data_IF_593762321827
#
_entry.id   IF_593762321827
#
_cell.length_a   1.000
_cell.length_b   1.000
_cell.length_c   1.000
_cell.angle_alpha   90.00
_cell.angle_beta   90.00
_cell.angle_gamma   90.00
#
_symmetry.space_group_name_H-M   'P 1'
#
loop_
_entity.id
_entity.type
_entity.pdbx_description
1 polymer ?
#
# COMPACT_ATOMS: atom_id res chain seq x y z
N UNK A 1 -9.21 1.22 -32.84
CA UNK A 1 -9.97 2.23 -32.10
C UNK A 1 -9.84 2.14 -30.63
N UNK A 2 -10.35 1.06 -29.80
CA UNK A 2 -10.14 1.06 -28.66
C UNK A 2 -8.76 1.10 -28.04
N UNK A 3 -8.57 -0.53 -28.84
CA UNK A 3 -6.96 -0.45 -28.25
C UNK A 3 -6.23 0.83 -29.06
N UNK A 4 -6.23 1.48 -29.52
CA UNK A 4 -5.42 2.73 -29.57
C UNK A 4 -5.51 3.95 -28.80
N UNK A 5 -6.63 3.71 -28.06
CA UNK A 5 -6.85 5.11 -26.97
C UNK A 5 -5.91 4.68 -25.96
N UNK A 6 -6.17 3.08 -25.64
CA UNK A 6 -5.98 2.61 -24.24
C UNK A 6 -4.25 2.42 -24.22
N UNK A 7 -3.31 1.67 -25.42
CA UNK A 7 -2.71 1.68 -25.92
C UNK A 7 -1.05 3.12 -25.48
N UNK A 8 -2.00 4.05 -26.51
CA UNK A 8 -1.11 5.33 -26.07
C UNK A 8 -1.38 5.77 -24.76
N UNK A 9 -2.42 5.69 -24.11
CA UNK A 9 -2.33 6.07 -22.81
C UNK A 9 -1.27 5.43 -22.20
N UNK A 10 -1.51 3.84 -21.98
CA UNK A 10 -0.53 3.32 -21.13
C UNK A 10 1.38 3.55 -21.19
N UNK A 11 1.34 3.81 -23.07
CA UNK A 11 2.90 4.22 -23.53
C UNK A 11 2.90 5.39 -23.18
N UNK A 12 2.34 6.32 -22.59
CA UNK A 12 2.55 7.81 -21.88
C UNK A 12 2.57 7.32 -20.56
N UNK A 13 2.29 6.12 -19.85
CA UNK A 13 2.91 6.18 -18.36
C UNK A 13 1.62 5.96 -17.76
N UNK A 14 0.30 6.05 -18.11
CA UNK A 14 -0.80 6.01 -18.02
C UNK A 14 -1.38 4.97 -17.69
N UNK A 15 -1.64 4.07 -16.66
CA UNK A 15 -1.72 2.91 -16.17
C UNK A 15 -3.26 2.52 -15.95
N UNK A 16 -4.00 1.77 -15.90
CA UNK A 16 -5.26 1.19 -15.47
C UNK A 16 -5.72 1.03 -14.06
N UNK A 17 -6.58 1.62 -13.54
CA UNK A 17 -6.31 2.17 -12.04
C UNK A 17 -7.75 2.07 -11.36
N UNK A 18 -8.26 2.30 -10.67
CA UNK A 18 -9.20 2.29 -10.11
C UNK A 18 -10.47 3.71 -9.69
N UNK A 19 -9.55 4.96 -10.16
CA UNK A 19 -9.98 6.48 -10.21
C UNK A 19 -9.17 6.80 -11.44
N UNK A 20 -9.37 8.32 -11.42
CA UNK A 20 -9.06 9.20 -12.12
C UNK A 20 -8.87 8.69 -13.83
N UNK A 21 -7.94 9.28 -14.73
CA UNK A 21 -7.58 9.13 -15.80
C UNK A 21 -7.60 7.35 -15.95
N UNK A 22 -6.82 6.41 -15.17
CA UNK A 22 -6.64 4.97 -14.97
C UNK A 22 -8.16 4.31 -14.77
N UNK A 23 -9.03 5.38 -14.73
CA UNK A 23 -10.58 4.51 -14.17
C UNK A 23 -10.77 4.80 -16.09
N UNK A 24 -10.90 5.79 -16.56
CA UNK A 24 -11.63 5.88 -17.63
C UNK A 24 -10.58 4.92 -18.93
N UNK A 25 -9.29 4.80 -18.58
CA UNK A 25 -8.43 4.04 -19.57
C UNK A 25 -9.52 2.31 -19.55
N UNK A 26 -9.24 1.75 -18.18
CA UNK A 26 -9.71 0.62 -17.97
C UNK A 26 -11.08 0.44 -18.13
N UNK A 27 -12.13 1.78 -18.42
CA UNK A 27 -13.50 1.52 -18.76
C UNK A 27 -13.35 1.13 -20.09
N UNK A 28 -12.85 2.00 -21.07
CA UNK A 28 -12.37 1.58 -22.50
C UNK A 28 -12.08 -0.05 -23.43
N UNK A 29 -11.10 -0.30 -22.01
CA UNK A 29 -10.28 -1.38 -22.33
C UNK A 29 -11.59 -2.54 -21.91
N UNK A 30 -12.43 -2.34 -20.90
CA UNK A 30 -13.36 -3.56 -20.40
C UNK A 30 -14.34 -3.46 -21.39
N UNK A 31 -15.13 -2.49 -22.07
CA UNK A 31 -16.00 -2.33 -23.37
C UNK A 31 -15.52 -2.80 -24.42
N UNK A 32 -13.97 -3.16 -24.85
CA UNK A 32 -13.87 -4.22 -25.97
C UNK A 32 -13.67 -5.00 -25.62
N UNK A 33 -13.24 -5.54 -25.01
CA UNK A 33 -12.89 -7.02 -24.02
C UNK A 33 -14.44 -7.99 -24.40
N UNK A 34 -15.30 -7.12 -23.31
CA UNK A 34 -17.13 -7.29 -23.43
C UNK A 34 -17.14 -7.75 -24.66
N UNK A 35 -17.01 -6.86 -25.69
CA UNK A 35 -17.44 -6.72 -27.17
C UNK A 35 -17.02 -7.94 -28.05
N UNK A 36 -15.38 -8.20 -27.93
CA UNK A 36 -15.05 -9.28 -28.30
C UNK A 36 -15.66 -10.90 -27.49
N UNK A 37 -15.71 -10.52 -26.23
CA UNK A 37 -16.60 -11.63 -25.20
C UNK A 37 -17.67 -12.13 -26.06
N UNK A 38 -18.17 -11.18 -26.03
CA UNK A 38 -19.91 -11.40 -26.01
C UNK A 38 -20.50 -11.43 -27.82
N UNK A 39 -19.63 -10.94 -28.48
CA UNK A 39 -20.05 -10.83 -29.89
C UNK A 39 -19.56 -11.60 -30.99
N UNK A 40 -18.13 -11.75 -30.42
CA UNK A 40 -16.99 -12.68 -31.55
C UNK A 40 -16.79 -13.69 -30.66
N UNK A 41 -16.72 -14.12 -29.96
CA UNK A 41 -16.58 -15.38 -28.81
C UNK A 41 -15.04 -15.55 -28.45
N UNK A 42 -15.10 -14.53 -28.03
CA UNK A 42 -13.56 -14.15 -28.37
C UNK A 42 -13.07 -15.07 -26.35
N UNK A 43 -12.51 -15.46 -25.87
CA UNK A 43 -12.96 -15.72 -24.33
C UNK A 43 -11.13 -16.33 -23.87
N UNK A 44 -10.40 -15.96 -24.59
CA UNK A 44 -8.77 -15.85 -24.05
C UNK A 44 -8.20 -14.05 -24.69
N UNK A 45 -7.30 -14.24 -23.46
CA UNK A 45 -6.55 -12.62 -23.99
C UNK A 45 -6.37 -12.53 -25.50
N UNK A 46 -6.81 -11.15 -25.86
CA UNK A 46 -6.91 -10.87 -27.28
C UNK A 46 -6.54 -9.56 -27.48
N UNK A 47 -6.74 -8.61 -26.86
CA UNK A 47 -6.68 -7.20 -27.36
C UNK A 47 -4.87 -6.66 -27.42
N UNK A 48 -3.99 -7.31 -26.43
CA UNK A 48 -2.85 -7.13 -26.56
C UNK A 48 -2.09 -7.91 -27.51
N UNK A 49 -2.58 -8.77 -27.93
CA UNK A 49 -2.12 -9.16 -29.48
C UNK A 49 -2.19 -8.03 -30.44
N UNK A 50 -3.64 -6.75 -30.29
CA UNK A 50 -3.73 -6.24 -31.14
C UNK A 50 -2.89 -4.99 -31.39
N UNK A 51 -2.01 -4.49 -30.30
CA UNK A 51 -0.81 -4.14 -29.75
C UNK A 51 0.50 -3.85 -31.12
N UNK A 52 0.67 -5.19 -31.66
CA UNK A 52 1.26 -5.56 -32.53
C UNK A 52 1.33 -4.58 -33.64
N UNK A 53 -0.58 -4.71 -34.64
CA UNK A 53 -0.48 -4.53 -35.67
C UNK A 53 -0.82 -2.94 -35.66
N UNK A 54 -0.95 -2.84 -34.20
CA UNK A 54 -0.99 -0.77 -33.75
C UNK A 54 0.67 -0.39 -34.26
N UNK A 55 1.12 -1.17 -33.70
CA UNK A 55 3.03 -0.65 -33.87
C UNK A 55 3.39 -0.52 -35.11
N UNK A 56 2.96 -1.43 -35.98
CA UNK A 56 3.17 -1.30 -37.53
C UNK A 56 2.93 -0.41 -38.21
N UNK A 57 1.97 0.13 -37.82
CA UNK A 57 0.69 1.10 -38.67
C UNK A 57 1.06 2.57 -38.27
N UNK A 58 1.64 2.64 -36.88
CA UNK A 58 1.74 4.34 -36.22
C UNK A 58 2.92 4.41 -35.81
N UNK A 59 3.84 3.25 -35.50
CA UNK A 59 5.19 3.39 -34.58
C UNK A 59 6.35 4.43 -35.29
N UNK A 60 6.56 4.56 -36.27
CA UNK A 60 6.97 5.62 -37.17
C UNK A 60 6.68 6.79 -36.91
N UNK A 61 5.61 7.13 -36.63
CA UNK A 61 4.88 8.57 -36.02
C UNK A 61 5.27 8.86 -34.20
N UNK A 62 5.46 8.04 -33.97
CA UNK A 62 4.98 7.58 -32.40
C UNK A 62 5.88 6.35 -31.71
N UNK A 63 6.81 6.82 -31.77
CA UNK A 63 8.26 6.04 -31.04
C UNK A 63 8.09 5.86 -29.49
N UNK A 64 7.58 6.19 -29.26
CA UNK A 64 7.21 6.09 -27.57
C UNK A 64 6.32 4.62 -27.62
N UNK A 65 5.47 4.38 -28.63
CA UNK A 65 4.30 3.13 -28.51
C UNK A 65 5.68 2.03 -29.22
N UNK A 66 6.91 2.20 -29.90
CA UNK A 66 7.50 1.07 -29.73
C UNK A 66 8.66 0.72 -28.82
N UNK A 67 8.80 1.93 -28.14
CA UNK A 67 9.77 1.61 -27.04
C UNK A 67 8.99 1.44 -25.74
N UNK A 68 7.80 1.10 -25.68
CA UNK A 68 7.01 0.37 -24.58
C UNK A 68 5.81 -0.69 -24.80
N UNK A 69 5.94 -0.94 -26.03
CA UNK A 69 5.11 -1.77 -26.75
C UNK A 69 5.37 -3.03 -25.61
N UNK A 70 6.37 -4.18 -24.71
CA UNK A 70 6.12 -4.81 -23.95
C UNK A 70 5.26 -4.43 -22.88
N UNK A 71 5.70 -3.46 -22.09
CA UNK A 71 5.20 -3.00 -20.83
C UNK A 71 3.46 -2.62 -21.62
N UNK A 72 2.88 -2.05 -22.33
CA UNK A 72 1.97 -2.01 -23.29
C UNK A 72 0.55 -3.29 -23.55
N UNK A 73 1.56 -4.82 -24.05
CA UNK A 73 1.30 -5.69 -24.55
C UNK A 73 0.49 -6.15 -22.81
N UNK A 74 1.52 -7.03 -21.96
CA UNK A 74 1.61 -6.94 -20.38
C UNK A 74 0.78 -6.41 -19.83
N UNK A 75 0.66 -5.33 -19.54
CA UNK A 75 -0.59 -4.24 -18.95
C UNK A 75 -1.70 -4.90 -19.64
N UNK A 76 -1.86 -4.71 -21.05
CA UNK A 76 -3.38 -4.55 -21.72
C UNK A 76 -3.74 -6.58 -21.26
N UNK A 77 -2.91 -7.41 -21.28
CA UNK A 77 -3.10 -9.10 -21.35
C UNK A 77 -3.17 -9.20 -20.10
N UNK A 78 -2.67 -8.51 -18.96
CA UNK A 78 -3.38 -8.94 -17.32
C UNK A 78 -4.35 -8.60 -16.61
N UNK A 79 -4.99 -6.93 -17.25
CA UNK A 79 -6.08 -6.32 -17.16
C UNK A 79 -6.97 -7.46 -17.64
N UNK A 80 -7.28 -7.65 -19.29
CA UNK A 80 -8.06 -8.73 -19.77
C UNK A 80 -7.68 -9.68 -19.12
N UNK A 81 -7.07 -10.60 -18.68
CA UNK A 81 -6.83 -11.90 -18.07
C UNK A 81 -7.65 -11.56 -16.69
N UNK A 82 -7.46 -11.29 -16.06
CA UNK A 82 -7.93 -10.29 -14.70
C UNK A 82 -9.80 -9.90 -14.79
N UNK A 83 -10.05 -9.42 -15.42
CA UNK A 83 -11.36 -9.29 -16.26
C UNK A 83 -11.98 -10.32 -17.08
N UNK A 84 -11.43 -10.82 -17.66
CA UNK A 84 -12.50 -12.14 -18.09
C UNK A 84 -13.04 -12.76 -17.21
N UNK A 85 -11.84 -13.15 -15.89
CA UNK A 85 -13.33 -13.97 -15.08
C UNK A 85 -14.03 -13.26 -14.33
N UNK A 86 -13.70 -11.99 -13.84
CA UNK A 86 -14.31 -11.24 -13.28
C UNK A 86 -16.02 -10.82 -14.42
N UNK A 87 -15.41 -11.64 -15.29
CA UNK A 87 -16.50 -10.88 -16.46
C UNK A 87 -18.05 -12.14 -16.79
N UNK A 88 -17.23 -13.39 -16.83
CA UNK A 88 -18.08 -14.46 -17.37
C UNK A 88 -18.54 -14.65 -15.40
N UNK A 89 -18.44 -14.10 -14.32
CA UNK A 89 -19.21 -14.41 -13.35
C UNK A 89 -20.25 -13.46 -13.26
N UNK A 90 -20.02 -12.08 -13.32
CA UNK A 90 -20.55 -11.22 -13.39
C UNK A 90 -21.69 -11.41 -14.37
N UNK A 91 -21.55 -11.50 -15.88
CA UNK A 91 -22.37 -12.13 -16.77
C UNK A 91 -23.56 -13.33 -16.34
N UNK A 92 -22.91 -14.60 -15.84
CA UNK A 92 -23.78 -15.44 -15.14
C UNK A 92 -24.60 -14.95 -14.45
N UNK A 93 -24.35 -13.70 -13.04
CA UNK A 93 -25.32 -13.21 -12.11
C UNK A 93 -26.42 -12.15 -12.81
N UNK A 94 -26.24 -11.84 -14.29
CA UNK A 94 -26.90 -10.85 -14.68
C UNK A 94 -28.24 -11.76 -15.57
N UNK A 95 -27.45 -12.83 -15.77
CA UNK A 95 -28.12 -14.16 -16.39
C UNK A 95 -29.51 -14.43 -15.76
N UNK A 96 -29.04 -14.77 -14.13
CA UNK A 96 -30.08 -15.07 -13.31
C UNK A 96 -30.81 -13.96 -13.10
N UNK A 97 -30.32 -12.41 -12.96
CA UNK A 97 -31.65 -11.14 -12.94
C UNK A 97 -32.66 -11.38 -13.81
N UNK A 98 -31.62 -11.92 -15.23
CA UNK A 98 -32.76 -11.74 -16.61
C UNK A 98 -34.08 -12.90 -16.63
N UNK A 99 -34.19 -13.71 -15.56
CA UNK A 99 -34.93 -14.69 -15.54
C UNK A 99 -36.62 -14.08 -14.86
N UNK A 100 -35.82 -12.58 -13.76
CA UNK A 100 -37.05 -12.01 -12.75
C UNK A 100 -37.91 -11.25 -13.98
N UNK A 101 -37.70 -11.49 -14.91
CA UNK A 101 -38.66 -10.12 -15.91
C UNK A 101 -38.32 -8.67 -15.44
N UNK A 102 -37.92 -8.19 -14.15
CA UNK A 102 -37.80 -6.87 -13.78
C UNK A 102 -37.02 -6.00 -14.48
N UNK A 103 -37.40 -4.69 -14.74
CA UNK A 103 -37.06 -3.54 -15.87
C UNK A 103 -36.36 -2.55 -14.93
N UNK A 104 -35.52 -3.05 -13.59
CA UNK A 104 -35.47 -1.84 -13.07
C UNK A 104 -34.41 -3.03 -12.16
N UNK A 105 -32.98 -3.24 -12.36
CA UNK A 105 -31.95 -3.65 -11.32
C UNK A 105 -31.43 -2.62 -10.01
N UNK A 106 -31.81 -3.32 -9.33
CA UNK A 106 -32.41 -2.32 -7.55
C UNK A 106 -30.88 -2.19 -7.85
N UNK A 107 -30.28 -0.57 -6.81
CA UNK A 107 -29.01 -0.03 -6.56
C UNK A 107 -28.22 -0.95 -5.71
N UNK A 108 -28.64 -1.81 -4.82
CA UNK A 108 -28.23 -2.67 -3.57
C UNK A 108 -27.86 -3.82 -4.37
N UNK A 109 -28.23 -4.51 -5.45
CA UNK A 109 -27.61 -5.87 -6.24
C UNK A 109 -26.63 -5.07 -7.47
N UNK A 110 -26.86 -3.80 -7.99
CA UNK A 110 -25.82 -3.08 -8.47
C UNK A 110 -24.29 -3.44 -7.85
N UNK A 111 -25.13 -2.20 -6.27
CA UNK A 111 -23.61 -2.53 -5.19
C UNK A 111 -23.39 -3.72 -5.28
N UNK A 112 -23.77 -4.67 -5.24
CA UNK A 112 -23.16 -6.15 -4.49
C UNK A 112 -22.27 -7.06 -6.20
N UNK A 113 -23.07 -6.26 -7.37
CA UNK A 113 -22.04 -6.64 -8.35
C UNK A 113 -20.59 -5.56 -8.66
N UNK A 114 -20.72 -4.48 -7.98
CA UNK A 114 -19.65 -3.49 -8.18
C UNK A 114 -18.15 -4.29 -6.91
N UNK A 115 -19.48 -4.11 -5.42
CA UNK A 115 -18.14 -4.25 -4.62
C UNK A 115 -17.89 -5.88 -3.95
N UNK A 116 -18.84 -6.90 -4.16
CA UNK A 116 -18.17 -8.26 -3.96
C UNK A 116 -17.90 -8.96 -5.10
N UNK A 117 -18.45 -8.72 -6.32
CA UNK A 117 -17.82 -9.45 -7.31
C UNK A 117 -17.21 -9.07 -8.70
N UNK A 118 -16.75 -7.29 -7.78
CA UNK A 118 -15.77 -6.66 -8.54
C UNK A 118 -16.34 -6.16 -9.97
N UNK A 119 -16.90 -6.47 -10.62
CA UNK A 119 -17.75 -6.11 -11.43
C UNK A 119 -18.67 -4.92 -12.07
N UNK A 120 -18.06 -4.05 -13.44
CA UNK A 120 -17.89 -2.53 -13.24
C UNK A 120 -19.14 -1.65 -13.48
N UNK A 121 -20.15 -0.98 -12.63
CA UNK A 121 -21.14 0.00 -12.77
C UNK A 121 -21.63 0.03 -13.93
N UNK A 122 -20.34 0.72 -14.77
CA UNK A 122 -20.77 1.20 -16.35
C UNK A 122 -20.84 0.09 -17.09
N UNK A 123 -20.46 -1.20 -17.13
CA UNK A 123 -20.75 -2.53 -17.74
C UNK A 123 -22.45 -2.70 -17.50
N UNK A 124 -22.50 -2.49 -16.36
CA UNK A 124 -23.52 -3.12 -15.54
C UNK A 124 -24.63 -2.04 -16.30
N UNK A 125 -24.87 -1.10 -16.52
CA UNK A 125 -25.64 0.04 -16.84
C UNK A 125 -25.48 -0.20 -18.31
N UNK A 126 -24.62 -0.26 -18.86
CA UNK A 126 -24.43 -0.94 -20.53
C UNK A 126 -25.38 -1.67 -20.75
N UNK A 127 -25.00 -3.22 -20.51
CA UNK A 127 -25.47 -4.36 -20.43
C UNK A 127 -27.06 -4.45 -20.42
N UNK A 128 -27.65 -3.81 -19.20
CA UNK A 128 -28.81 -3.29 -18.61
C UNK A 128 -29.48 -2.73 -19.62
N UNK A 129 -29.00 -1.74 -20.15
CA UNK A 129 -29.50 -0.67 -21.05
C UNK A 129 -29.36 -1.90 -22.60
N UNK A 130 -28.47 -1.88 -22.91
CA UNK A 130 -29.04 -3.15 -23.78
C UNK A 130 -29.80 -3.96 -24.39
N UNK A 131 -30.41 -4.70 -22.98
CA UNK A 131 -31.69 -5.37 -22.80
C UNK A 131 -32.80 -4.47 -22.58
N UNK A 132 -32.85 -3.32 -22.39
CA UNK A 132 -34.17 -2.52 -22.19
C UNK A 132 -34.63 -2.64 -20.94
N UNK A 133 -33.59 -2.46 -19.73
CA UNK A 133 -33.92 -2.50 -18.43
C UNK A 133 -33.04 -1.09 -17.45
N UNK A 134 -33.37 -0.81 -16.66
CA UNK A 134 -32.61 0.04 -15.99
C UNK A 134 -32.10 -0.19 -14.97
N UNK A 135 -31.07 1.15 -14.48
CA UNK A 135 -30.42 0.41 -13.43
C UNK A 135 -30.39 1.76 -12.14
N UNK A 136 -30.98 1.36 -11.19
CA UNK A 136 -31.07 2.22 -9.90
C UNK A 136 -29.80 3.07 -9.22
N UNK A 137 -29.65 3.64 -10.59
CA UNK A 137 -28.25 4.61 -9.43
C UNK A 137 -28.22 5.26 -8.78
N UNK A 138 -29.46 5.86 -8.05
CA UNK A 138 -29.58 6.70 -7.18
C UNK A 138 -29.51 5.52 -5.75
N UNK A 139 -29.65 4.51 -6.04
CA UNK A 139 -29.65 3.25 -4.68
C UNK A 139 -28.42 3.17 -4.82
N UNK A 140 -27.64 2.49 -5.74
CA UNK A 140 -26.38 2.15 -6.28
C UNK A 140 -25.01 3.78 -5.10
N UNK A 141 -25.46 4.26 -5.58
CA UNK A 141 -25.11 5.84 -4.94
C UNK A 141 -24.74 6.57 -3.77
N UNK A 142 -26.65 5.83 -2.87
CA UNK A 142 -26.52 5.66 -1.35
C UNK A 142 -25.98 4.47 -0.72
N UNK A 143 -25.60 3.38 -1.32
CA UNK A 143 -24.98 2.15 -0.84
C UNK A 143 -23.36 3.06 -0.89
N UNK A 144 -22.73 3.45 -2.12
CA UNK A 144 -21.40 3.75 -1.78
C UNK A 144 -21.44 4.73 -0.93
N UNK A 145 -22.26 5.33 -0.47
CA UNK A 145 -22.25 6.86 0.73
C UNK A 145 -22.04 5.76 1.71
N UNK A 146 -23.17 5.05 1.92
CA UNK A 146 -23.06 4.01 3.45
C UNK A 146 -21.75 3.48 3.35
N UNK A 147 -21.18 3.27 2.64
CA UNK A 147 -19.72 2.47 2.65
C UNK A 147 -18.99 3.47 3.04
N UNK A 148 -18.58 4.52 2.60
CA UNK A 148 -17.66 5.75 2.88
C UNK A 148 -17.96 6.38 4.23
N UNK A 149 -19.01 6.68 4.92
CA UNK A 149 -19.75 7.34 5.94
C UNK A 149 -19.13 5.95 6.92
N UNK A 150 -19.43 4.61 6.87
CA UNK A 150 -18.80 3.74 7.88
C UNK A 150 -17.40 3.70 7.91
N UNK A 151 -16.57 4.30 6.58
CA UNK A 151 -15.13 4.47 6.85
C UNK A 151 -14.68 5.72 7.89
N UNK A 152 -15.26 6.80 7.36
CA UNK A 152 -15.57 8.23 8.22
C UNK A 152 -15.38 7.62 9.95
N UNK A 153 -16.54 7.67 10.24
CA UNK A 153 -17.26 7.41 11.56
C UNK A 153 -16.50 6.95 12.61
N UNK A 154 -15.66 6.29 11.85
CA UNK A 154 -14.70 5.88 12.78
C UNK A 154 -13.26 6.70 13.41
N UNK A 155 -13.20 8.33 12.72
CA UNK A 155 -12.22 9.15 12.95
C UNK A 155 -12.62 10.56 13.46
N UNK A 156 -14.16 10.40 13.86
CA UNK A 156 -14.58 11.82 14.28
C UNK A 156 -14.08 12.37 15.91
N UNK A 157 -12.82 12.86 15.96
CA UNK A 157 -13.01 13.83 16.88
C UNK A 157 -13.41 14.96 17.12
N UNK A 158 -13.41 15.34 18.54
CA UNK A 158 -14.24 16.47 19.11
C UNK A 158 -12.74 17.23 19.41
N UNK A 159 -12.15 18.54 19.63
CA UNK A 159 -11.43 19.49 20.15
C UNK A 159 -12.08 20.90 20.80
N UNK A 160 -11.36 21.05 21.53
CA UNK A 160 -12.04 22.32 22.21
C UNK A 160 -10.76 23.24 21.68
N UNK A 161 -10.83 24.24 21.82
CA UNK A 161 -10.39 25.92 21.43
C UNK A 161 -9.15 25.24 22.10
N UNK A 162 -8.11 26.50 21.18
CA UNK A 162 -6.06 26.33 22.05
C UNK A 162 -6.10 27.37 23.50
N UNK A 163 -5.93 26.85 24.49
CA UNK A 163 -5.22 27.75 25.17
C UNK A 163 -3.87 28.38 24.98
N UNK A 164 -3.74 29.68 24.72
CA UNK A 164 -2.29 30.16 24.46
C UNK A 164 -1.55 30.24 25.86
N UNK A 165 -0.25 29.69 25.71
CA UNK A 165 0.14 30.54 26.50
C UNK A 165 1.43 31.30 26.74
N UNK A 166 2.14 31.08 25.37
CA UNK A 166 3.29 31.68 24.95
C UNK A 166 2.74 32.93 23.55
N UNK A 167 2.80 33.51 23.14
CA UNK A 167 2.48 34.39 21.73
C UNK A 167 3.53 34.56 21.40
N UNK A 168 3.26 34.51 20.04
CA UNK A 168 4.62 34.91 18.86
C UNK A 168 5.94 34.22 18.71
N UNK A 169 6.11 32.79 19.47
CA UNK A 169 7.08 31.89 19.01
C UNK A 169 7.12 30.92 18.23
N UNK A 170 8.30 31.12 17.12
CA UNK A 170 8.54 30.22 15.98
C UNK A 170 8.42 28.68 16.62
N UNK A 171 7.87 27.71 16.38
CA UNK A 171 8.01 26.71 16.39
C UNK A 171 9.19 26.27 15.55
N UNK A 172 10.01 25.78 15.88
CA UNK A 172 11.33 24.86 15.29
C UNK A 172 11.06 23.48 15.68
N UNK A 173 11.69 22.66 14.46
CA UNK A 173 11.72 21.04 14.71
C UNK A 173 13.23 20.81 14.50
N UNK A 174 14.34 20.20 15.48
CA UNK A 174 15.62 20.19 15.98
C UNK A 174 15.93 18.50 15.79
N UNK A 175 14.74 17.77 15.58
CA UNK A 175 14.62 16.39 15.50
C UNK A 175 15.77 15.75 14.50
N UNK A 176 16.37 16.55 13.33
CA UNK A 176 16.94 15.74 12.41
C UNK A 176 18.43 16.02 13.16
N UNK A 177 18.39 17.03 14.53
CA UNK A 177 19.86 16.76 14.68
C UNK A 177 20.16 16.18 16.04
N UNK A 178 19.04 16.44 17.07
CA UNK A 178 19.57 15.88 18.12
C UNK A 178 17.77 15.13 18.93
N UNK A 179 17.78 14.03 19.21
CA UNK A 179 16.84 13.36 20.06
C UNK A 179 16.63 13.55 21.14
N UNK A 180 16.98 14.65 22.20
CA UNK A 180 16.46 15.37 23.69
C UNK A 180 16.39 17.11 23.23
N UNK A 181 16.07 17.63 23.89
CA UNK A 181 16.62 19.53 24.16
C UNK A 181 15.26 19.69 25.25
N UNK A 182 15.01 21.00 25.56
CA UNK A 182 14.76 21.92 26.55
C UNK A 182 13.67 22.80 25.84
N UNK A 183 12.32 22.75 25.74
CA UNK A 183 11.25 22.95 25.02
C UNK A 183 10.16 23.86 26.29
N UNK A 184 9.58 24.39 25.70
CA UNK A 184 8.08 25.20 26.55
C UNK A 184 7.02 24.71 26.08
N UNK A 185 5.89 24.77 26.61
CA UNK A 185 4.42 24.43 26.00
C UNK A 185 4.13 25.81 25.62
N UNK A 186 4.10 26.13 23.86
CA UNK A 186 3.52 27.47 24.08
C UNK A 186 1.99 27.45 23.91
N UNK A 187 1.48 26.22 23.58
CA UNK A 187 0.19 26.34 23.56
C UNK A 187 -0.66 24.62 24.05
N UNK A 188 -1.82 24.59 23.94
CA UNK A 188 -2.74 23.29 24.38
C UNK A 188 -4.07 23.55 24.46
N UNK A 189 -4.62 22.28 23.82
CA UNK A 189 -5.95 21.96 24.00
C UNK A 189 -6.69 20.62 24.54
N UNK A 190 -7.51 20.07 24.95
CA UNK A 190 -8.30 19.20 24.93
C UNK A 190 -9.22 18.76 23.86
N UNK A 191 -8.74 17.23 23.82
CA UNK A 191 -9.69 16.44 22.53
C UNK A 191 -10.27 15.58 23.23
N UNK A 192 -11.53 15.24 22.77
CA UNK A 192 -12.20 14.11 23.17
C UNK A 192 -12.74 13.16 21.75
N UNK A 193 -12.18 11.95 21.86
CA UNK A 193 -12.64 10.59 21.20
C UNK A 193 -13.13 9.69 21.71
N UNK A 194 -14.43 9.40 21.46
CA UNK A 194 -15.56 8.22 22.07
C UNK A 194 -15.14 8.91 23.42
N UNK A 195 -14.83 7.95 24.46
CA UNK A 195 -15.30 7.93 25.61
C UNK A 195 -13.33 8.28 26.78
N UNK A 196 -12.52 8.40 25.92
CA UNK A 196 -11.28 9.09 26.22
C UNK A 196 -11.07 10.43 25.87
N UNK A 197 -10.51 11.14 27.40
CA UNK A 197 -9.83 12.52 26.94
C UNK A 197 -8.37 12.70 26.55
N UNK A 198 -7.88 13.10 26.13
CA UNK A 198 -6.19 13.31 25.92
C UNK A 198 -6.11 15.00 25.13
N UNK A 199 -4.74 15.14 25.51
CA UNK A 199 -4.26 16.70 25.05
C UNK A 199 -3.80 16.63 23.59
N UNK A 200 -3.61 17.75 23.20
CA UNK A 200 -2.77 18.29 22.22
C UNK A 200 -1.86 19.42 22.58
N UNK A 201 -0.63 19.48 22.61
CA UNK A 201 0.67 20.20 23.03
C UNK A 201 1.42 20.83 22.03
N UNK A 202 1.44 22.29 21.58
CA UNK A 202 2.58 22.56 20.79
C UNK A 202 3.64 23.34 21.69
N UNK A 203 5.05 23.10 21.43
CA UNK A 203 5.98 23.39 21.69
C UNK A 203 7.38 24.68 20.93
N UNK A 204 7.54 24.82 21.97
CA UNK A 204 8.55 26.32 21.32
C UNK A 204 9.76 26.01 19.89
N UNK A 205 10.32 24.71 20.68
CA UNK A 205 11.15 23.57 19.87
C UNK A 205 10.80 22.34 20.05
N UNK A 206 11.05 21.42 18.93
CA UNK A 206 10.97 19.86 19.56
C UNK A 206 12.01 19.13 18.68
N UNK A 207 12.56 18.11 19.62
CA UNK A 207 13.12 16.93 18.59
C UNK A 207 12.07 15.79 17.88
N UNK A 208 10.93 15.71 18.42
CA UNK A 208 9.54 14.93 18.06
C UNK A 208 9.63 15.29 16.57
N UNK A 209 9.89 14.38 15.46
CA UNK A 209 9.42 14.25 14.28
C UNK A 209 7.95 14.01 13.92
N UNK A 210 7.00 15.19 13.61
CA UNK A 210 5.71 14.08 13.37
C UNK A 210 5.31 13.28 12.17
N UNK A 211 4.50 12.55 12.21
CA UNK A 211 4.26 11.80 10.71
C UNK A 211 4.25 12.61 9.78
N UNK A 212 4.78 11.92 8.75
CA UNK A 212 4.95 12.20 7.48
C UNK A 212 5.67 11.36 6.77
N UNK A 213 5.33 11.23 5.40
CA UNK A 213 5.75 10.69 4.23
C UNK A 213 6.18 9.30 4.16
N UNK A 214 4.82 8.67 4.98
CA UNK A 214 4.68 7.31 5.34
C UNK A 214 5.54 7.08 7.14
N UNK A 215 6.32 7.61 7.43
CA UNK A 215 6.98 7.31 8.76
C UNK A 215 6.00 7.76 9.83
N UNK A 216 5.88 6.92 10.98
CA UNK A 216 4.72 7.00 11.99
C UNK A 216 5.29 8.40 12.97
N UNK A 217 4.62 9.69 13.75
CA UNK A 217 5.08 10.22 14.41
C UNK A 217 6.25 9.99 15.54
N UNK A 218 7.18 10.28 15.98
CA UNK A 218 7.58 9.83 17.46
C UNK A 218 6.77 9.71 18.40
N UNK A 219 7.30 9.33 19.45
CA UNK A 219 7.11 8.89 20.86
C UNK A 219 7.73 8.91 21.75
N UNK A 220 7.77 9.32 23.18
CA UNK A 220 8.51 9.60 23.71
C UNK A 220 8.20 10.44 24.94
N UNK A 221 8.99 11.20 25.98
CA UNK A 221 8.66 11.49 26.92
C UNK A 221 8.98 13.15 27.34
N UNK A 222 8.08 14.35 28.68
CA UNK A 222 8.53 15.12 29.06
C UNK A 222 9.02 14.88 30.01
N UNK A 223 10.17 15.49 30.87
CA UNK A 223 10.54 15.45 32.24
C UNK A 223 10.80 16.99 32.98
N UNK A 224 10.73 17.12 34.30
CA UNK A 224 10.67 18.14 35.00
C UNK A 224 10.77 17.98 36.28
N UNK A 225 12.07 17.45 37.12
CA UNK A 225 11.95 17.39 38.50
C UNK A 225 11.44 15.79 38.30
N UNK A 226 10.76 15.65 39.34
CA UNK A 226 10.04 14.17 39.44
C UNK A 226 9.09 13.75 38.53
N UNK A 227 8.64 14.44 37.73
CA UNK A 227 7.45 14.29 36.90
C UNK A 227 7.86 14.36 35.82
N UNK A 228 6.97 13.39 34.53
CA UNK A 228 6.74 12.76 33.66
C UNK A 228 6.05 12.74 32.93
N UNK A 229 5.66 13.11 31.84
CA UNK A 229 4.78 12.98 31.11
C UNK A 229 4.85 12.37 29.94
N UNK A 230 4.27 11.48 29.28
CA UNK A 230 4.41 10.99 27.87
C UNK A 230 3.47 11.49 27.08
N UNK A 231 4.99 11.21 25.41
CA UNK A 231 3.97 11.52 24.53
C UNK A 231 3.72 10.56 23.67
N UNK A 232 2.97 10.39 23.54
CA UNK A 232 1.93 8.99 22.65
C UNK A 232 2.05 8.95 21.22
N UNK A 233 2.42 10.30 20.68
CA UNK A 233 2.08 10.49 19.27
C UNK A 233 2.49 11.88 18.96
N UNK A 234 2.98 12.05 17.48
CA UNK A 234 3.31 13.73 17.50
C UNK A 234 2.79 13.69 15.98
N UNK A 235 1.93 14.52 15.25
CA UNK A 235 1.67 14.86 13.99
C UNK A 235 1.84 16.41 13.54
N UNK A 236 1.69 16.98 12.34
CA UNK A 236 1.94 18.37 11.40
C UNK A 236 0.15 18.47 11.70
N UNK A 237 -0.49 19.71 11.63
CA UNK A 237 -1.58 20.40 11.89
C UNK A 237 -1.41 21.91 10.97
N UNK A 238 -2.16 21.82 9.82
CA UNK A 238 -1.94 23.62 9.18
C UNK A 238 -0.44 24.25 9.65
N UNK A 239 0.75 23.00 9.22
CA UNK A 239 1.89 23.47 9.66
C UNK A 239 2.92 23.30 11.13
N UNK A 240 1.82 22.99 12.39
CA UNK A 240 2.05 23.25 13.36
C UNK A 240 2.40 21.89 13.46
N UNK A 241 3.51 21.35 14.65
CA UNK A 241 3.82 20.46 15.15
C UNK A 241 3.10 20.12 16.32
N UNK A 242 2.24 18.71 16.46
CA UNK A 242 1.10 18.83 17.32
C UNK A 242 1.41 17.56 18.54
N UNK A 243 2.10 17.66 19.38
CA UNK A 243 2.24 16.36 20.36
C UNK A 243 1.26 15.50 21.25
N UNK A 244 0.64 14.74 21.19
CA UNK A 244 -0.10 13.80 21.55
C UNK A 244 0.10 13.52 23.18
N UNK A 245 -0.67 13.65 24.36
CA UNK A 245 -0.65 13.14 25.65
C UNK A 245 -1.71 12.92 26.40
N UNK A 246 -1.95 11.89 27.17
CA UNK A 246 -2.52 11.55 27.94
C UNK A 246 -3.20 12.06 28.98
N UNK A 247 -2.17 13.24 29.54
CA UNK A 247 -2.02 13.77 30.15
C UNK A 247 -1.53 15.09 30.35
N UNK A 248 -2.00 16.31 31.38
CA UNK A 248 -1.27 17.90 31.10
C UNK A 248 0.08 17.76 31.88
N UNK A 249 0.91 18.56 31.53
CA UNK A 249 1.77 18.89 32.16
C UNK A 249 1.40 19.76 33.67
N UNK A 250 1.65 19.29 34.85
CA UNK A 250 1.47 20.06 36.05
C UNK A 250 1.85 21.21 35.50
N UNK A 251 2.85 21.56 35.79
CA UNK A 251 3.77 23.11 35.44
C UNK A 251 3.97 22.99 33.80
N UNK A 252 2.54 23.49 33.19
CA UNK A 252 2.51 23.88 31.95
C UNK A 252 3.19 24.77 31.53
N UNK A 253 3.84 25.67 32.20
CA UNK A 253 4.94 27.21 31.64
C UNK A 253 6.30 26.20 32.25
N UNK A 254 6.53 25.33 32.19
CA UNK A 254 7.95 25.42 33.00
C UNK A 254 8.34 24.74 31.71
N UNK A 255 9.63 24.75 32.17
CA UNK A 255 10.75 24.13 31.06
C UNK A 255 11.18 22.68 31.03
N UNK A 256 10.86 21.97 30.27
CA UNK A 256 10.81 20.18 30.24
C UNK A 256 11.87 19.66 29.56
N UNK A 257 12.63 18.93 30.04
CA UNK A 257 13.22 18.09 29.09
C UNK A 257 12.33 17.38 28.58
N UNK A 258 12.91 17.35 26.77
CA UNK A 258 11.92 16.03 25.84
C UNK A 258 12.83 15.33 25.44
N UNK A 259 12.70 14.18 25.31
CA UNK A 259 13.35 13.55 24.79
C UNK A 259 12.24 12.21 24.04
N UNK A 260 13.03 11.55 23.08
CA UNK A 260 12.40 10.74 21.92
C UNK A 260 12.47 9.56 22.00
N UNK A 261 12.13 8.46 22.34
CA UNK A 261 12.08 7.26 22.02
C UNK A 261 13.22 6.50 21.23
N UNK A 262 14.43 6.81 21.40
CA UNK A 262 15.55 6.68 20.54
C UNK A 262 15.56 5.34 19.88
N UNK A 263 15.15 3.84 20.82
CA UNK A 263 15.07 2.76 20.14
C UNK A 263 14.12 2.79 19.06
N UNK A 264 12.84 3.45 19.37
CA UNK A 264 11.77 3.08 18.17
C UNK A 264 12.25 3.97 17.26
N UNK A 265 12.96 5.45 17.74
CA UNK A 265 13.28 6.49 16.18
C UNK A 265 13.96 5.62 15.22
N UNK A 266 14.73 4.92 16.09
CA UNK A 266 15.84 4.28 15.34
C UNK A 266 15.01 2.57 14.23
N UNK A 267 14.58 2.19 14.85
CA UNK A 267 14.04 0.99 14.29
C UNK A 267 13.31 1.74 12.65
N UNK A 268 12.99 2.82 12.68
CA UNK A 268 11.64 3.41 11.87
C UNK A 268 12.32 4.25 10.78
N UNK A 269 13.70 4.39 11.55
CA UNK A 269 14.66 4.57 10.61
C UNK A 269 15.46 3.51 9.36
N UNK A 270 15.24 2.87 10.04
CA UNK A 270 16.11 1.86 9.71
C UNK A 270 14.84 1.26 8.42
N UNK A 271 13.67 1.39 8.46
CA UNK A 271 12.71 0.87 7.79
C UNK A 271 12.10 1.76 6.53
N UNK A 272 12.84 3.07 7.00
CA UNK A 272 12.39 4.27 6.23
C UNK A 272 13.47 4.29 5.04
N UNK A 273 14.77 3.99 5.44
CA UNK A 273 16.00 3.47 4.80
C UNK A 273 16.09 2.61 3.94
N UNK A 274 15.28 1.35 4.31
CA UNK A 274 15.00 0.20 3.87
C UNK A 274 13.98 0.59 2.77
N UNK A 275 12.93 1.09 2.55
CA UNK A 275 11.87 1.71 1.62
C UNK A 275 12.86 2.29 0.60
N UNK A 276 13.57 3.03 1.06
CA UNK A 276 13.99 3.77 -0.06
C UNK A 276 14.54 2.63 -1.35
N UNK A 277 15.71 2.39 -0.37
CA UNK A 277 16.52 1.21 -1.54
C UNK A 277 15.89 0.44 -1.78
N UNK A 278 14.51 -0.41 -1.63
CA UNK A 278 13.71 -0.91 -1.82
C UNK A 278 12.90 -0.75 -3.14
N UNK A 279 12.73 1.09 -3.25
CA UNK A 279 11.85 1.14 -4.34
C UNK A 279 12.70 1.36 -5.33
N UNK A 280 13.81 1.72 -4.99
CA UNK A 280 15.04 1.52 -6.13
C UNK A 280 15.45 0.42 -7.12
N UNK A 281 15.76 -0.55 -6.13
CA UNK A 281 14.84 -1.73 -6.32
C UNK A 281 14.25 -3.06 -7.15
N UNK A 282 13.17 -2.02 -6.47
CA UNK A 282 11.70 -2.57 -7.52
C UNK A 282 11.61 -2.02 -9.02
N UNK A 283 12.27 -0.39 -9.02
CA UNK A 283 11.90 0.13 -10.48
C UNK A 283 13.54 -0.68 -11.54
N UNK A 284 14.36 -1.34 -10.32
CA UNK A 284 15.11 -1.51 -11.40
C UNK A 284 14.89 -2.99 -11.89
N UNK A 285 14.19 -3.88 -11.31
CA UNK A 285 13.89 -5.27 -11.39
C UNK A 285 12.60 -5.02 -12.34
N UNK A 286 11.72 -4.29 -11.60
CA UNK A 286 10.08 -4.53 -12.32
C UNK A 286 9.91 -3.63 -13.42
N UNK A 287 10.56 -2.27 -13.47
CA UNK A 287 10.26 -1.55 -14.40
C UNK A 287 10.25 0.15 -14.16
N UNK A 288 10.54 0.76 -14.79
CA UNK A 288 10.32 2.15 -14.32
C UNK A 288 9.10 2.99 -14.25
N UNK A 289 7.94 2.25 -14.54
CA UNK A 289 6.32 2.59 -13.79
C UNK A 289 5.73 1.99 -12.47
N UNK A 290 6.82 1.52 -11.52
CA UNK A 290 6.61 1.20 -9.89
C UNK A 290 7.06 2.76 -9.85
N UNK A 291 5.93 3.50 -9.15
CA UNK A 291 5.59 4.74 -8.22
C UNK A 291 4.90 4.06 -7.28
N UNK A 292 5.53 4.72 -5.77
CA UNK A 292 4.77 4.61 -4.68
C UNK A 292 3.07 5.34 -4.83
N UNK A 293 2.10 4.66 -4.11
CA UNK A 293 0.80 5.05 -4.19
C UNK A 293 0.41 5.03 -2.77
N UNK A 294 1.56 4.48 -1.83
CA UNK A 294 1.57 4.33 -0.35
C UNK A 294 2.79 3.85 0.37
N UNK A 295 2.48 4.46 0.97
CA UNK A 295 3.97 4.01 2.48
C UNK A 295 3.45 4.19 3.79
N UNK A 296 3.73 3.25 4.79
CA UNK A 296 3.57 3.01 6.38
C UNK A 296 5.23 2.48 6.39
N UNK A 297 5.57 3.60 7.89
CA UNK A 297 6.95 3.07 8.26
C UNK A 297 6.71 3.34 9.69
N UNK A 298 6.82 2.15 10.47
CA UNK A 298 6.67 2.06 11.75
C UNK A 298 8.07 1.42 12.32
N UNK A 299 8.14 1.08 13.75
CA UNK A 299 9.67 0.67 14.39
C UNK A 299 9.23 -1.17 13.93
N UNK A 300 7.99 -1.76 13.70
CA UNK A 300 8.21 -3.21 13.92
C UNK A 300 7.86 -3.45 12.30
N UNK A 301 7.45 -2.85 11.56
CA UNK A 301 7.35 -3.12 9.90
C UNK A 301 7.34 -1.82 8.98
N UNK A 302 7.79 -2.10 8.13
CA UNK A 302 7.35 -1.20 6.89
C UNK A 302 6.22 -1.68 5.70
N UNK A 303 5.24 -0.88 4.86
CA UNK A 303 4.41 -1.43 4.46
C UNK A 303 4.39 -0.13 3.24
N UNK A 304 4.99 -0.86 1.68
CA UNK A 304 5.12 -0.26 0.56
C UNK A 304 3.55 -0.38 -0.62
N UNK A 305 3.40 0.49 -0.77
CA UNK A 305 2.24 0.32 -1.84
C UNK A 305 2.47 0.65 -2.98
N UNK A 306 2.79 0.33 -4.14
CA UNK A 306 3.26 0.78 -5.23
C UNK A 306 2.55 0.39 -6.85
N UNK A 307 2.49 1.00 -7.72
CA UNK A 307 1.81 0.69 -8.91
C UNK A 307 2.96 -0.32 -9.88
N UNK A 308 1.62 -1.73 -9.89
CA UNK A 308 2.31 -2.57 -10.95
C UNK A 308 0.95 -3.38 -10.84
N UNK A 309 1.02 -4.46 -12.10
CA UNK A 309 -0.09 -4.40 -12.74
C UNK A 309 -0.32 -5.82 -12.84
N UNK A 310 1.06 -6.86 -12.69
CA UNK A 310 0.87 -8.03 -12.46
C UNK A 310 1.32 -8.36 -10.67
N UNK A 311 0.97 -9.58 -10.45
CA UNK A 311 1.60 -10.20 -9.11
C UNK A 311 2.83 -10.53 -9.25
N UNK A 312 4.25 -9.73 -8.46
CA UNK A 312 5.56 -10.24 -8.20
C UNK A 312 5.46 -11.72 -7.85
N UNK A 313 6.33 -12.35 -8.67
CA UNK A 313 6.95 -13.56 -8.59
C UNK A 313 7.96 -14.03 -7.35
N UNK A 314 7.49 -15.38 -6.94
CA UNK A 314 8.61 -15.55 -5.67
C UNK A 314 9.95 -15.26 -6.35
N UNK A 315 10.38 -15.73 -7.83
CA UNK A 315 11.94 -15.67 -7.72
C UNK A 315 11.88 -13.93 -7.86
N UNK A 316 10.83 -13.52 -8.62
CA UNK A 316 11.53 -11.74 -8.37
C UNK A 316 11.50 -10.92 -7.09
N UNK A 317 10.65 -11.59 -6.12
CA UNK A 317 10.36 -11.20 -4.90
C UNK A 317 11.98 -11.41 -4.16
N UNK A 318 12.26 -13.02 -4.02
CA UNK A 318 13.62 -13.23 -3.77
C UNK A 318 14.89 -12.39 -4.81
N UNK A 319 15.15 -12.22 -5.91
CA UNK A 319 15.74 -10.93 -6.23
C UNK A 319 15.77 -9.72 -5.83
N UNK A 320 14.96 -9.11 -5.25
CA UNK A 320 14.34 -7.70 -4.74
C UNK A 320 15.15 -7.56 -3.54
N UNK A 321 14.85 -8.80 -2.82
CA UNK A 321 15.28 -8.81 -1.11
C UNK A 321 16.64 -9.15 -1.42
N UNK A 322 17.33 -9.49 -2.52
CA UNK A 322 18.87 -10.23 -2.22
C UNK A 322 19.11 -9.01 -2.91
N UNK A 323 19.03 -8.22 -3.53
CA UNK A 323 19.43 -6.97 -4.09
C UNK A 323 19.20 -5.84 -3.40
N UNK A 324 18.72 -5.36 -2.32
CA UNK A 324 17.83 -5.05 -1.36
C UNK A 324 18.98 -4.89 -0.15
N UNK A 325 18.96 -6.39 0.18
CA UNK A 325 20.18 -6.67 1.56
C UNK A 325 21.90 -6.53 0.85
N UNK A 326 22.25 -6.37 -0.66
CA UNK A 326 23.61 -6.06 -0.95
C UNK A 326 23.48 -4.82 -0.82
N UNK A 327 22.50 -3.54 -1.54
CA UNK A 327 22.65 -1.94 -1.03
C UNK A 327 23.03 -2.05 0.57
N UNK A 328 22.34 -3.12 1.21
CA UNK A 328 22.67 -2.78 2.78
C UNK A 328 23.75 -2.90 3.09
N UNK A 329 24.31 -4.59 2.77
CA UNK A 329 25.83 -4.55 2.66
C UNK A 329 26.89 -3.45 2.15
N UNK A 330 26.65 -3.06 1.24
CA UNK A 330 27.64 -2.14 0.59
C UNK A 330 27.93 -0.50 2.05
N UNK A 331 27.10 -0.51 2.51
CA UNK A 331 27.28 0.33 3.43
C UNK A 331 27.47 1.57 3.05
N UNK A 332 26.39 2.14 2.02
CA UNK A 332 26.68 3.64 1.73
C UNK A 332 26.12 4.62 2.15
N UNK A 333 27.08 5.58 2.87
CA UNK A 333 27.15 6.49 3.94
C UNK A 333 25.53 7.26 3.53
N UNK A 334 24.72 7.91 4.55
CA UNK A 334 23.88 8.96 3.93
C UNK A 334 24.53 10.22 4.01
N UNK A 335 24.02 10.76 2.31
CA UNK A 335 24.04 12.05 1.93
C UNK A 335 23.05 12.63 2.40
N UNK A 336 22.83 14.03 2.96
CA UNK A 336 21.64 14.75 3.72
C UNK A 336 21.88 16.17 2.61
N UNK A 337 20.89 16.52 1.79
CA UNK A 337 21.01 18.02 1.35
C UNK A 337 19.78 18.71 1.81
N UNK A 338 19.72 19.23 2.40
CA UNK A 338 18.96 20.30 3.34
C UNK A 338 18.58 21.57 2.50
N UNK A 339 17.31 21.78 2.79
CA UNK A 339 17.16 23.11 1.66
C UNK A 339 17.52 24.07 0.95
N UNK A 340 17.38 22.40 -0.40
CA UNK A 340 18.01 23.13 -1.56
C UNK A 340 17.10 23.50 -2.19
N UNK A 341 17.12 23.80 -3.29
CA UNK A 341 16.03 24.21 -4.37
C UNK A 341 15.54 23.03 -4.86
N UNK A 342 14.02 22.93 -5.27
CA UNK A 342 13.70 21.40 -5.85
C UNK A 342 14.50 21.19 -7.54
N UNK A 343 14.35 22.25 -8.23
CA UNK A 343 15.15 22.06 -9.38
C UNK A 343 16.39 21.83 -9.85
N UNK A 344 17.30 21.39 -8.35
CA UNK A 344 18.82 21.16 -8.21
C UNK A 344 18.59 19.74 -7.77
N UNK A 345 17.50 19.60 -6.77
CA UNK A 345 17.17 17.94 -6.17
C UNK A 345 17.01 17.23 -7.54
N UNK A 346 16.03 18.09 -8.60
CA UNK A 346 16.01 17.06 -9.61
C UNK A 346 16.89 16.99 -11.12
N UNK A 347 18.17 17.45 -10.84
CA UNK A 347 19.08 17.71 -10.99
C UNK A 347 20.07 16.96 -10.76
N UNK A 348 20.23 15.99 -9.68
CA UNK A 348 20.64 15.67 -9.11
C UNK A 348 20.04 14.06 -9.43
N UNK A 349 19.04 13.62 -10.28
CA UNK A 349 18.07 12.67 -9.88
C UNK A 349 17.15 12.21 -9.01
N UNK A 350 16.75 13.09 -7.99
CA UNK A 350 16.14 13.09 -6.76
C UNK A 350 14.71 12.79 -7.44
N UNK A 351 13.88 11.63 -7.01
CA UNK A 351 12.65 11.10 -7.17
C UNK A 351 11.59 11.86 -6.47
N UNK A 352 10.38 12.23 -6.95
CA UNK A 352 9.58 12.86 -6.22
C UNK A 352 8.21 12.16 -5.82
N UNK A 353 8.35 11.93 -4.94
CA UNK A 353 7.04 10.94 -4.07
C UNK A 353 5.63 11.44 -4.85
N UNK A 354 4.54 10.67 -5.48
CA UNK A 354 3.64 10.61 -5.97
C UNK A 354 2.72 11.53 -4.90
N UNK A 355 1.94 11.97 -5.23
CA UNK A 355 0.64 12.80 -4.99
C UNK A 355 1.36 14.10 -3.66
N UNK A 356 2.41 13.97 -3.32
CA UNK A 356 2.97 15.11 -2.53
C UNK A 356 3.67 16.50 -3.38
N UNK A 357 2.65 17.59 -2.31
CA UNK A 357 3.04 18.81 -2.88
C UNK A 357 4.38 19.53 -1.93
N UNK A 358 5.36 19.82 -2.99
CA UNK A 358 6.73 20.01 -2.76
C UNK A 358 7.05 22.14 -2.81
N UNK A 359 7.38 22.61 -1.87
CA UNK A 359 7.61 23.77 -1.68
C UNK A 359 9.15 24.22 -2.42
N UNK A 360 9.46 25.66 -2.85
CA UNK A 360 10.59 25.81 -3.35
C UNK A 360 12.15 25.16 -3.05
N UNK A 361 11.81 25.06 -1.92
CA UNK A 361 13.05 24.60 -1.21
C UNK A 361 12.93 23.20 -0.39
N UNK A 362 14.06 22.01 -0.53
CA UNK A 362 13.17 20.78 -0.37
C UNK A 362 14.15 20.23 0.39
N UNK A 363 13.95 18.68 0.94
CA UNK A 363 14.89 17.99 1.79
C UNK A 363 15.00 16.87 0.56
N UNK A 364 16.54 16.41 0.11
CA UNK A 364 16.89 15.32 -0.47
C UNK A 364 18.00 13.91 0.26
N UNK A 365 17.42 13.14 0.28
CA UNK A 365 18.29 11.94 0.93
C UNK A 365 18.76 11.21 -0.21
N UNK A 366 19.81 10.51 0.01
CA UNK A 366 20.62 9.84 -0.93
C UNK A 366 21.69 8.63 -0.06
N UNK A 367 21.08 7.61 -0.51
CA UNK A 367 22.47 6.51 -0.17
C UNK A 367 22.83 5.65 -1.62
N UNK A 368 23.83 5.94 -2.15
CA UNK A 368 24.29 5.29 -2.99
C UNK A 368 23.82 6.28 -4.80
N UNK A 369 23.28 5.17 -5.32
CA UNK A 369 22.14 5.02 -6.45
C UNK A 369 20.79 5.56 -6.08
N UNK A 370 20.19 4.96 -4.65
CA UNK A 370 18.89 5.77 -4.44
C UNK A 370 19.02 7.27 -4.43
N UNK A 371 17.92 8.08 -4.74
CA UNK A 371 17.99 9.52 -4.42
C UNK A 371 16.62 10.26 -4.09
N UNK A 372 15.81 10.26 -3.12
CA UNK A 372 14.83 11.29 -3.26
C UNK A 372 14.33 12.01 -2.50
N UNK A 373 13.80 12.95 -2.50
CA UNK A 373 12.67 13.87 -1.78
C UNK A 373 12.27 13.80 -0.49
N UNK A 374 12.79 13.49 0.20
CA UNK A 374 12.48 12.79 2.28
C UNK A 374 12.69 13.60 2.99
N UNK A 375 11.91 13.66 3.92
CA UNK A 375 11.09 14.43 5.39
C UNK A 375 11.69 13.81 6.47
N UNK A 376 11.92 12.51 6.14
CA UNK A 376 12.20 11.88 7.43
C UNK A 376 13.46 11.31 8.02
N UNK A 377 13.39 10.39 9.11
CA UNK A 377 14.82 10.15 9.56
C UNK A 377 14.88 8.81 9.26
N UNK A 378 16.41 9.01 9.09
CA UNK A 378 17.12 8.18 8.35
C UNK A 378 18.57 7.47 9.14
N UNK A 379 18.80 5.97 8.74
CA UNK A 379 19.88 6.00 9.18
C UNK A 379 21.12 6.31 9.14
N UNK A 380 22.35 6.65 9.19
CA UNK A 380 23.39 7.32 9.17
C UNK A 380 24.30 6.30 7.69
N UNK A 381 24.42 5.52 7.86
CA UNK A 381 24.52 4.62 6.93
C UNK A 381 23.63 3.38 6.01
N UNK A 382 23.51 2.54 4.82
CA UNK A 382 22.85 1.52 4.73
C UNK A 382 23.17 0.35 5.79
N UNK A 383 24.05 0.50 5.81
CA UNK A 383 24.90 -1.09 7.36
C UNK A 383 24.06 -1.02 8.24
N UNK A 384 23.70 0.24 8.69
CA UNK A 384 22.75 0.02 9.91
C UNK A 384 21.10 -0.24 10.04
N UNK A 385 20.88 -0.50 8.42
CA UNK A 385 19.53 -1.28 8.76
C UNK A 385 19.59 -2.07 9.02
N UNK A 386 20.71 -3.40 9.04
CA UNK A 386 21.08 -4.68 8.99
C UNK A 386 20.25 -5.55 8.18
N UNK A 387 19.25 -6.47 8.60
CA UNK A 387 18.41 -7.64 7.47
C UNK A 387 17.21 -7.07 6.91
N UNK A 388 17.45 -6.93 5.83
CA UNK A 388 15.97 -6.42 4.97
C UNK A 388 15.11 -8.06 4.78
N UNK A 389 14.10 -8.26 5.39
CA UNK A 389 13.28 -9.27 4.85
C UNK A 389 12.08 -9.17 4.35
N UNK A 390 11.35 -9.71 2.92
CA UNK A 390 9.73 -9.68 3.03
C UNK A 390 8.64 -10.87 4.09
N UNK A 391 7.69 -9.58 4.99
CA UNK A 391 6.86 -10.76 5.13
C UNK A 391 5.94 -11.21 3.78
N UNK A 392 5.12 -10.16 3.21
CA UNK A 392 4.03 -10.52 2.45
C UNK A 392 4.31 -9.89 1.00
N UNK A 393 3.64 -9.95 0.37
CA UNK A 393 2.91 -9.53 -1.34
C UNK A 393 1.62 -9.73 -1.58
N UNK A 394 1.00 -8.82 -1.63
CA UNK A 394 -0.74 -9.19 -2.57
C UNK A 394 -1.02 -7.72 -3.05
N UNK A 395 -2.31 -7.67 -3.79
CA UNK A 395 -3.05 -6.76 -4.17
C UNK A 395 -3.80 -6.27 -3.29
N UNK A 396 -3.70 -4.88 -3.46
CA UNK A 396 -4.59 -4.06 -2.99
C UNK A 396 -5.79 -3.63 -3.18
N UNK A 397 -5.65 -3.07 -4.20
CA UNK A 397 -6.60 -2.73 -5.20
C UNK A 397 -6.02 -2.72 -6.92
N UNK A 398 -6.41 -2.77 -7.83
CA UNK A 398 -6.74 -3.15 -9.11
C UNK A 398 -5.66 -2.21 -10.00
N UNK A 399 -4.03 -2.57 -10.11
CA UNK A 399 -2.54 -1.96 -10.40
C UNK A 399 -1.86 -1.88 -9.59
N UNK A 400 -2.39 -1.91 -8.38
CA UNK A 400 -1.88 -1.82 -6.80
C UNK A 400 -1.27 -3.10 -5.94
N UNK A 401 0.00 -3.26 -5.91
CA UNK A 401 0.31 -4.41 -5.29
C UNK A 401 1.05 -3.57 -3.95
N UNK A 402 1.20 -4.70 -2.87
CA UNK A 402 1.68 -4.11 -1.46
C UNK A 402 3.00 -5.16 -1.12
N UNK A 403 3.64 -4.75 -0.50
CA UNK A 403 4.74 -5.90 0.24
C UNK A 403 4.69 -5.40 1.69
N UNK A 404 4.95 -5.88 2.06
CA UNK A 404 5.48 -5.56 3.93
C UNK A 404 6.17 -6.10 4.09
N UNK A 405 7.15 -5.56 5.24
CA UNK A 405 8.64 -6.08 4.72
C UNK A 405 9.35 -5.77 6.45
N UNK A 406 9.98 -6.37 6.99
CA UNK A 406 10.88 -6.08 8.49
C UNK A 406 12.26 -5.82 8.18
N UNK A 407 13.13 -5.01 9.14
CA UNK A 407 14.47 -4.36 8.95
C UNK A 407 15.17 -5.34 10.00
N UNK A 408 16.55 -5.27 10.50
CA UNK A 408 17.26 -5.07 11.39
C UNK A 408 16.92 -6.47 12.23
N UNK A 409 16.22 -6.18 13.92
CA UNK A 409 16.26 -7.37 14.73
C UNK A 409 14.65 -7.71 14.38
N UNK A 410 13.49 -7.31 13.57
CA UNK A 410 12.63 -7.37 13.82
C UNK A 410 12.58 -9.02 12.25
N UNK A 411 13.64 -8.29 11.49
CA UNK A 411 13.66 -9.39 10.36
C UNK A 411 14.24 -10.91 11.22
N UNK A 412 15.74 -10.58 11.99
CA UNK A 412 15.98 -11.80 12.51
C UNK A 412 14.55 -12.58 13.46
N UNK A 413 13.83 -12.09 14.16
CA UNK A 413 12.72 -12.41 14.89
C UNK A 413 11.81 -13.19 13.93
N UNK A 414 11.74 -13.07 12.66
CA UNK A 414 11.02 -13.27 11.90
C UNK A 414 11.71 -14.77 11.00
N UNK A 415 12.60 -14.29 10.40
CA UNK A 415 13.28 -15.46 10.13
C UNK A 415 13.26 -16.86 11.75
N UNK A 416 14.18 -16.63 12.81
CA UNK A 416 13.57 -17.20 14.11
C UNK A 416 12.03 -17.94 14.82
N UNK A 417 11.32 -17.36 13.97
CA UNK A 417 9.90 -17.84 14.45
C UNK A 417 9.59 -18.29 13.10
N UNK A 418 9.79 -18.66 11.56
CA UNK A 418 9.47 -19.47 10.67
C UNK A 418 10.92 -20.66 10.75
N UNK A 419 11.76 -20.40 11.13
CA UNK A 419 12.72 -21.44 11.17
C UNK A 419 12.27 -22.22 12.84
N UNK A 420 11.38 -21.93 13.80
CA UNK A 420 10.73 -22.79 14.74
C UNK A 420 9.56 -23.40 13.53
N UNK A 421 8.67 -22.82 12.99
CA UNK A 421 7.66 -23.89 12.48
C UNK A 421 8.11 -24.54 11.80
N UNK A 422 8.63 -24.08 11.33
CA UNK A 422 9.72 -25.76 10.55
C UNK A 422 9.52 -26.59 11.34
N UNK A 423 10.89 -26.14 12.67
CA UNK A 423 11.07 -27.81 13.56
C UNK A 423 9.77 -28.34 13.96
N UNK A 424 9.14 -27.24 14.26
CA UNK A 424 8.19 -27.92 15.18
C UNK A 424 6.81 -29.03 13.97
N UNK A 425 7.05 -28.71 12.58
CA UNK A 425 6.24 -29.62 11.85
C UNK A 425 7.51 -30.62 11.57
N UNK A 426 8.52 -30.43 11.56
CA UNK A 426 9.37 -32.12 11.52
C UNK A 426 9.27 -32.77 12.54
N UNK A 427 8.95 -32.17 14.26
CA UNK A 427 8.76 -32.89 15.23
C UNK A 427 7.62 -33.87 15.16
N UNK A 428 6.77 -33.17 14.37
CA UNK A 428 5.34 -33.77 14.79
C UNK A 428 5.24 -35.00 13.50
N UNK A 429 6.02 -34.78 12.21
CA UNK A 429 6.43 -35.72 11.18
C UNK A 429 7.33 -36.75 11.75
N UNK A 430 7.94 -37.09 13.02
CA UNK A 430 8.73 -37.44 12.96
C UNK A 430 10.41 -37.51 12.86
N UNK A 431 10.58 -35.95 12.14
CA UNK A 431 12.09 -35.78 11.87
C UNK A 431 12.49 -36.55 10.29
N UNK A 432 11.84 -36.17 9.15
CA UNK A 432 11.99 -36.74 8.13
C UNK A 432 13.22 -36.13 7.60
N UNK A 433 13.72 -36.80 6.60
CA UNK A 433 14.90 -36.13 6.14
C UNK A 433 14.13 -35.25 4.62
N UNK A 434 13.13 -35.81 4.37
CA UNK A 434 12.44 -35.15 3.12
C UNK A 434 11.30 -34.65 4.18
N UNK A 435 11.23 -33.10 4.09
CA UNK A 435 9.73 -32.81 5.39
C UNK A 435 9.03 -32.66 3.98
N UNK A 436 9.34 -32.36 2.64
CA UNK A 436 8.19 -31.77 1.61
C UNK A 436 7.55 -33.52 1.10
N UNK A 437 8.42 -34.27 1.35
CA UNK A 437 7.89 -35.60 0.41
C UNK A 437 6.98 -36.16 1.49
N UNK A 438 7.29 -36.16 2.93
CA UNK A 438 6.66 -36.83 4.07
C UNK A 438 5.17 -36.11 4.48
N UNK A 439 5.17 -34.56 3.95
CA UNK A 439 3.76 -33.77 4.22
C UNK A 439 2.82 -34.37 3.22
N UNK A 440 3.60 -34.49 1.61
CA UNK A 440 3.32 -34.91 0.43
C UNK A 440 2.29 -36.72 0.76
N UNK A 441 2.61 -37.06 1.08
CA UNK A 441 2.40 -38.60 1.56
C UNK A 441 1.83 -38.60 2.71
N UNK A 442 1.45 -37.86 3.60
CA UNK A 442 0.59 -37.73 4.53
C UNK A 442 -0.68 -37.58 3.71
N UNK A 443 -0.52 -36.64 2.96
CA UNK A 443 -1.57 -35.92 2.24
C UNK A 443 -2.54 -36.69 1.40
N UNK A 444 -1.67 -38.00 0.96
CA UNK A 444 -2.26 -39.64 -0.19
C UNK A 444 -2.40 -39.86 1.06
N UNK A 445 -1.95 -40.59 1.90
CA UNK A 445 -3.01 -41.38 3.32
C UNK A 445 -4.09 -41.08 3.39
N UNK A 446 -4.22 -39.39 3.99
CA UNK A 446 -5.75 -38.93 4.15
C UNK A 446 -6.48 -39.11 3.31
N UNK A 447 -6.33 -38.89 1.91
CA UNK A 447 -7.05 -39.14 0.79
C UNK A 447 -7.95 -40.47 1.19
N UNK A 448 -6.89 -41.31 0.99
CA UNK A 448 -6.97 -42.82 1.09
C UNK A 448 -7.85 -43.33 1.89
N UNK A 449 -7.28 -42.90 3.09
CA UNK A 449 -8.06 -43.26 4.01
C UNK A 449 -9.92 -42.74 4.49
N UNK A 450 -9.87 -41.80 3.55
CA UNK A 450 -11.09 -40.95 3.44
C UNK A 450 -11.88 -41.81 2.36
N UNK A 451 -11.65 -41.87 1.80
CA UNK A 451 -12.41 -42.69 0.61
C UNK A 451 -12.55 -44.23 1.12
N UNK A 452 -11.80 -45.16 1.76
CA UNK A 452 -12.12 -45.95 2.35
C UNK A 452 -13.17 -45.90 3.77
N UNK A 453 -13.32 -45.03 4.53
CA UNK A 453 -14.04 -44.56 5.28
C UNK A 453 -15.17 -44.48 4.55
N UNK A 454 -15.35 -43.45 3.47
CA UNK A 454 -17.06 -43.53 2.19
C UNK A 454 -17.35 -45.31 2.05
N UNK A 455 -16.70 -45.54 1.86
CA UNK A 455 -16.95 -46.83 1.62
C UNK A 455 -17.40 -47.88 2.51
N UNK A 456 -16.68 -47.77 3.40
CA UNK A 456 -17.58 -49.06 5.02
C UNK A 456 -18.74 -48.06 5.30
N UNK A 457 -18.53 -46.57 5.04
CA UNK A 457 -20.16 -46.05 5.47
C UNK A 457 -21.03 -46.31 4.74
N UNK A 458 -21.06 -46.59 3.44
CA UNK A 458 -21.83 -47.40 2.71
C UNK A 458 -22.38 -48.61 2.59
N UNK A 459 -21.00 -49.51 2.72
CA UNK A 459 -21.05 -50.85 2.50
C UNK A 459 -22.55 -51.04 4.34
N UNK A 460 -21.89 -50.41 5.35
CA UNK A 460 -22.59 -50.37 6.65
C UNK A 460 -24.26 -50.17 6.52
N UNK A 461 -24.20 -48.87 5.24
CA UNK A 461 -26.08 -48.40 4.89
C UNK A 461 -26.89 -49.28 4.43
N UNK A 462 -26.05 -50.32 3.73
CA UNK A 462 -26.51 -51.26 3.04
C UNK A 462 -26.41 -52.27 3.80
N UNK A 463 -25.86 -53.13 4.43
CA UNK A 463 -26.16 -54.28 5.74
C UNK A 463 -27.22 -54.34 6.76
N UNK A 464 -27.71 -52.51 6.81
CA UNK A 464 -28.55 -51.87 7.79
C UNK A 464 -30.34 -52.53 6.83
N UNK A 465 -30.28 -52.75 6.16
CA UNK A 465 -31.71 -52.52 5.10
C UNK A 465 -31.50 -54.39 4.83
#
# INVERSE_FOLDING_TARGET
DHIRAVAFAIADGQLPASGGAGYVIRRILRRAIRYGFSYLNLKEPFMYKLVDVLEKEMGEFFPELSSQKVLVEKVIEEEEYSFLKTLAQGLSRLEEFFKSKEKVLDGKQAFELYDTYGFPIDLTELIMRENSITVDMAGFTAEMAAQKDRSRAATKLSTEDWTELISNEKEEFIGYDVTEGDVRVTRYRKVKAKKKEFYQLVFSSTPFYPEGGGQVGDTGILSLGDQTVNITNTKKENGVIVHFSDELPENITGVWKAKVHVENQMETAKNHSATHLMHEVLREVLGNHVEQKGSLVQPDYLRFDFSHFKKVSGEEMATIEEAVNLKIQANYPLEEFREIPISQAKQMGAMALFGEKYGDSVRAIKFGGSIELCGGIHVPATGSIGLFKFISEGAVAAGVRRVEAVTGMGAVRYINTELMKLRDTQEVLKNPQDLAGAVTQLKEKEATAQREIELLRKEKAMSTI
#
